data_IF_499705013413
#
_entry.id   IF_499705013413
#
_cell.length_a   1.000
_cell.length_b   1.000
_cell.length_c   1.000
_cell.angle_alpha   90.00
_cell.angle_beta   90.00
_cell.angle_gamma   90.00
#
_symmetry.space_group_name_H-M   'P 1'
#
loop_
_entity.id
_entity.type
_entity.pdbx_description
1 polymer ?
#
# COMPACT_ATOMS: atom_id res chain seq x y z
N UNK A 1 11.83 -7.02 44.89
CA UNK A 1 10.98 -5.93 44.56
C UNK A 1 11.67 -5.63 42.57
N UNK A 2 12.78 -5.67 42.16
CA UNK A 2 12.68 -5.21 40.93
C UNK A 2 11.94 -5.72 39.76
N UNK A 3 12.08 -7.43 40.13
CA UNK A 3 11.49 -8.27 38.92
C UNK A 3 10.08 -7.87 38.58
N UNK A 4 8.85 -7.76 39.79
CA UNK A 4 7.80 -7.08 39.51
C UNK A 4 7.83 -6.32 38.54
N UNK A 5 8.24 -5.44 38.87
CA UNK A 5 8.01 -4.11 37.39
C UNK A 5 8.31 -4.38 36.20
N UNK A 6 9.46 -5.22 35.93
CA UNK A 6 9.91 -5.75 34.86
C UNK A 6 8.77 -6.66 34.34
N UNK A 7 8.33 -7.56 34.36
CA UNK A 7 7.03 -7.98 34.31
C UNK A 7 6.01 -7.47 33.67
N UNK A 8 5.61 -6.50 34.98
CA UNK A 8 4.58 -5.51 34.25
C UNK A 8 4.68 -4.44 32.93
N UNK A 9 5.63 -4.07 33.24
CA UNK A 9 6.38 -3.29 32.02
C UNK A 9 6.42 -4.12 30.51
N UNK A 10 6.56 -5.72 30.28
CA UNK A 10 6.85 -6.27 29.24
C UNK A 10 5.58 -6.63 29.11
N UNK A 11 4.63 -6.46 30.24
CA UNK A 11 2.83 -6.95 29.75
C UNK A 11 2.24 -5.24 29.50
N UNK A 12 2.87 -4.46 29.58
CA UNK A 12 2.26 -3.22 28.80
C UNK A 12 2.75 -2.91 27.35
N UNK A 13 4.01 -3.15 27.45
CA UNK A 13 4.72 -3.02 25.92
C UNK A 13 4.72 -4.26 24.82
N UNK A 14 3.79 -5.31 24.81
CA UNK A 14 2.94 -6.11 24.58
C UNK A 14 1.43 -5.79 23.97
N UNK A 15 1.10 -5.17 24.95
CA UNK A 15 -0.47 -4.46 24.77
C UNK A 15 -0.54 -3.63 23.88
N UNK A 16 0.76 -2.61 24.01
CA UNK A 16 0.52 -1.24 22.62
C UNK A 16 0.49 -2.34 20.55
N UNK A 17 1.32 -3.09 21.00
CA UNK A 17 1.50 -3.77 19.61
C UNK A 17 -0.17 -4.16 18.61
N UNK A 18 -1.21 -4.19 19.81
CA UNK A 18 -2.68 -4.92 19.73
C UNK A 18 -3.68 -3.57 19.65
N UNK A 19 -3.06 -2.59 18.84
CA UNK A 19 -3.93 -1.20 19.05
C UNK A 19 -3.59 -0.61 17.92
N UNK A 20 -3.45 -0.78 16.80
CA UNK A 20 -3.96 -0.63 15.32
C UNK A 20 -4.17 -1.53 14.16
N UNK A 21 -5.06 -1.66 13.52
CA UNK A 21 -5.50 -2.12 12.46
C UNK A 21 -5.12 -0.99 11.41
N UNK A 22 -4.11 -0.41 11.79
CA UNK A 22 -4.15 0.71 10.62
C UNK A 22 -2.54 0.54 10.00
N UNK A 23 -2.48 0.22 9.55
CA UNK A 23 -0.88 -0.21 8.73
C UNK A 23 0.06 0.78 8.10
N UNK A 24 0.92 1.74 8.90
CA UNK A 24 1.40 3.11 7.91
C UNK A 24 2.78 1.98 7.80
N UNK A 25 3.27 1.16 6.32
CA UNK A 25 4.59 0.64 6.50
C UNK A 25 5.30 1.95 6.05
N UNK A 26 6.65 2.07 7.26
CA UNK A 26 7.48 3.13 6.66
C UNK A 26 8.72 2.66 5.97
N UNK A 27 8.71 1.22 5.42
CA UNK A 27 9.41 -0.06 4.65
C UNK A 27 8.72 -0.37 3.30
N UNK A 28 9.08 -0.43 2.04
CA UNK A 28 9.01 -0.31 1.04
C UNK A 28 7.76 -1.72 0.99
N UNK A 29 7.01 -1.68 0.53
CA UNK A 29 5.98 -2.55 0.18
C UNK A 29 6.21 -3.15 -1.31
N UNK A 30 7.33 -2.72 -1.98
CA UNK A 30 7.77 -3.50 -3.13
C UNK A 30 9.20 -3.81 -3.06
N UNK A 31 9.39 -4.81 -3.86
CA UNK A 31 11.34 -5.33 -3.85
C UNK A 31 12.19 -4.25 -4.23
N UNK A 32 11.20 -3.28 -5.30
CA UNK A 32 11.71 -2.34 -5.86
C UNK A 32 11.17 -1.25 -6.21
N UNK A 33 10.72 -0.30 -4.88
CA UNK A 33 10.11 0.72 -4.70
C UNK A 33 10.38 1.88 -5.90
N UNK A 34 9.43 2.23 -6.69
CA UNK A 34 9.67 3.15 -7.78
C UNK A 34 10.17 4.96 -7.00
N UNK A 35 10.43 5.85 -6.83
CA UNK A 35 11.35 7.04 -6.95
C UNK A 35 9.75 8.03 -6.66
N UNK A 36 9.47 8.41 -4.94
CA UNK A 36 8.64 9.15 -4.74
C UNK A 36 7.40 9.18 -4.70
N UNK A 37 7.14 7.32 -4.59
CA UNK A 37 5.69 7.01 -4.56
C UNK A 37 5.30 6.69 -3.01
N UNK A 38 4.76 6.97 -2.53
CA UNK A 38 3.82 6.35 -1.51
C UNK A 38 2.64 5.24 -1.27
N UNK A 39 2.73 4.33 -0.96
CA UNK A 39 2.30 2.64 -0.49
C UNK A 39 1.54 3.07 1.00
N UNK A 40 0.19 3.20 0.99
CA UNK A 40 -0.26 2.53 2.30
C UNK A 40 -1.46 1.39 2.58
N UNK A 41 -0.92 0.41 3.47
CA UNK A 41 -1.78 -0.60 3.24
C UNK A 41 -1.27 -1.69 3.26
N UNK A 42 -1.75 -2.97 3.53
CA UNK A 42 -1.08 -4.39 3.30
C UNK A 42 -1.43 -4.74 1.61
N UNK A 43 -0.22 -4.83 0.97
CA UNK A 43 -0.26 -5.18 -0.21
C UNK A 43 -0.33 -4.29 -1.36
N UNK A 44 -0.09 -2.77 -1.03
CA UNK A 44 -0.24 -1.50 -1.99
C UNK A 44 0.92 -1.97 -2.81
N UNK A 45 1.22 -1.77 -4.00
CA UNK A 45 2.38 -1.58 -5.23
C UNK A 45 2.34 -2.82 -5.16
N UNK A 46 1.87 -4.06 -4.71
CA UNK A 46 2.51 -5.48 -4.32
C UNK A 46 3.54 -5.82 -5.42
N UNK A 47 3.91 -7.16 -4.71
CA UNK A 47 4.88 -8.16 -4.97
C UNK A 47 5.69 -8.56 -5.65
N UNK A 48 6.26 -7.51 -6.06
CA UNK A 48 7.27 -7.62 -7.05
C UNK A 48 8.08 -6.39 -7.35
N UNK A 49 9.24 -5.56 -8.54
CA UNK A 49 9.08 -4.56 -8.77
C UNK A 49 8.14 -3.51 -9.39
N UNK A 50 8.12 -2.51 -8.57
CA UNK A 50 7.40 -1.50 -8.99
C UNK A 50 8.32 -0.29 -9.74
N UNK A 51 9.10 -0.05 -11.00
CA UNK A 51 9.73 0.22 -11.22
C UNK A 51 9.63 2.02 -11.55
N UNK A 52 7.82 1.69 -11.73
CA UNK A 52 7.25 3.28 -11.96
C UNK A 52 7.53 4.21 -10.75
N UNK A 53 7.65 5.21 -11.03
CA UNK A 53 7.89 6.10 -10.17
C UNK A 53 6.93 6.78 -9.97
N UNK A 54 6.57 8.11 -8.67
CA UNK A 54 5.39 8.79 -8.01
C UNK A 54 4.04 8.26 -8.46
N UNK A 55 3.95 6.94 -7.66
CA UNK A 55 2.61 6.41 -7.13
C UNK A 55 2.30 6.72 -6.25
N UNK A 56 0.83 6.55 -5.87
CA UNK A 56 0.53 6.78 -4.53
C UNK A 56 -0.80 5.95 -4.38
N UNK A 57 -0.96 4.97 -3.21
CA UNK A 57 -1.43 4.32 -3.63
C UNK A 57 -2.04 3.82 -1.75
N UNK A 58 -3.21 3.82 -1.97
CA UNK A 58 -4.02 3.28 -0.87
C UNK A 58 -4.81 2.24 -0.23
N UNK A 59 -4.83 1.81 0.62
CA UNK A 59 -5.76 0.41 0.34
C UNK A 59 -5.16 -1.06 0.67
N UNK A 60 -5.72 -1.45 0.84
CA UNK A 60 -5.52 -3.87 0.64
C UNK A 60 -5.50 -3.59 -0.69
N UNK A 61 -4.58 -4.13 -1.55
CA UNK A 61 -4.00 -4.69 -2.39
C UNK A 61 -4.62 -3.02 -3.36
N UNK A 62 -3.89 -2.11 -3.09
CA UNK A 62 -4.18 -1.25 -4.24
C UNK A 62 -3.07 -1.16 -5.28
N UNK A 63 -3.21 -1.32 -6.27
CA UNK A 63 -2.01 -1.28 -7.17
C UNK A 63 -1.30 -2.75 -7.32
N UNK A 64 -2.11 -3.74 -6.79
CA UNK A 64 -0.99 -5.04 -6.58
C UNK A 64 -0.36 -5.22 -7.66
N UNK A 65 -0.57 -5.12 -8.44
CA UNK A 65 -0.05 -5.83 -10.17
C UNK A 65 0.96 -5.19 -11.11
N UNK A 66 0.56 -3.59 -10.72
CA UNK A 66 1.71 -2.42 -10.94
C UNK A 66 2.76 -2.85 -11.17
N UNK A 67 3.80 -2.88 -12.53
CA UNK A 67 5.49 -2.62 -12.60
C UNK A 67 5.82 -1.72 -12.74
N UNK A 68 5.78 -0.95 -13.93
CA UNK A 68 6.38 -0.08 -14.75
C UNK A 68 5.43 0.93 -14.84
N UNK A 69 4.19 1.33 -14.09
CA UNK A 69 3.27 2.69 -14.15
C UNK A 69 3.43 3.92 -13.48
N UNK A 70 3.64 5.07 -14.02
CA UNK A 70 3.91 6.26 -13.18
C UNK A 70 2.81 6.74 -13.37
N UNK A 71 2.88 7.89 -12.22
CA UNK A 71 1.85 9.41 -11.93
C UNK A 71 0.53 8.66 -11.50
N UNK A 72 0.27 7.17 -10.50
CA UNK A 72 -1.08 6.93 -10.58
C UNK A 72 -1.15 7.07 -9.05
N UNK A 73 -2.58 7.30 -8.68
CA UNK A 73 -3.50 7.85 -7.36
C UNK A 73 -4.39 6.63 -7.17
N UNK A 74 -3.91 5.42 -6.96
CA UNK A 74 -5.19 4.98 -6.68
C UNK A 74 -5.68 4.33 -4.76
N UNK A 75 -6.76 4.99 -4.56
CA UNK A 75 -7.69 4.65 -3.33
C UNK A 75 -8.56 4.01 -2.92
N UNK A 76 -8.14 3.01 -2.32
CA UNK A 76 -9.39 2.10 -1.91
C UNK A 76 -8.95 0.72 -1.91
N UNK A 77 -9.42 -0.14 -1.13
CA UNK A 77 -9.61 -1.52 -1.65
C UNK A 77 -9.46 -2.49 -2.90
N UNK A 78 -8.83 -2.80 -3.46
CA UNK A 78 -8.35 -3.53 -4.66
C UNK A 78 -8.64 -2.56 -5.82
N UNK A 79 -8.43 -1.33 -5.56
CA UNK A 79 -8.25 -0.37 -6.28
C UNK A 79 -7.11 -0.27 -7.35
N UNK A 80 -7.33 -0.80 -8.69
CA UNK A 80 -6.34 -0.98 -9.91
C UNK A 80 -5.27 -2.12 -9.16
N UNK A 81 -5.75 -3.17 -9.22
CA UNK A 81 -4.94 -4.38 -8.41
C UNK A 81 -4.75 -4.81 -9.25
N UNK A 82 -5.45 -5.10 -10.89
CA UNK A 82 -4.45 -5.99 -11.73
C UNK A 82 -4.06 -5.32 -12.93
N UNK A 83 -3.77 -3.62 -12.71
CA UNK A 83 -3.22 -2.79 -13.36
C UNK A 83 -1.55 -3.22 -13.52
N UNK A 84 -1.46 -2.98 -15.05
CA UNK A 84 0.64 -3.69 -14.94
C UNK A 84 1.18 -2.53 -15.34
N UNK A 85 1.03 -2.01 -16.74
CA UNK A 85 1.94 -0.82 -17.26
C UNK A 85 1.05 0.76 -17.17
N UNK A 86 -0.06 1.12 -16.68
CA UNK A 86 -1.45 2.31 -16.49
C UNK A 86 -0.39 3.28 -15.76
N UNK A 87 -0.54 4.64 -16.68
CA UNK A 87 0.09 5.96 -16.37
C UNK A 87 -1.00 6.65 -16.05
N UNK A 88 -0.43 7.73 -15.25
CA UNK A 88 -1.88 9.16 -14.90
C UNK A 88 -2.66 8.93 -14.65
N UNK A 89 -3.47 7.39 -13.72
CA UNK A 89 -4.35 7.35 -13.62
C UNK A 89 -5.04 7.30 -12.27
N UNK A 90 -6.38 8.03 -12.23
CA UNK A 90 -6.57 8.05 -10.94
C UNK A 90 -7.95 7.17 -10.35
N UNK A 91 -8.07 6.25 -9.34
CA UNK A 91 -8.68 5.63 -9.20
C UNK A 91 -9.23 5.54 -7.64
N UNK A 92 -10.22 5.45 -7.65
CA UNK A 92 -11.33 5.58 -5.77
C UNK A 92 -12.32 4.92 -5.71
N UNK A 93 -12.14 4.12 -4.80
CA UNK A 93 -13.26 3.66 -4.70
C UNK A 93 -12.80 1.60 -4.55
N UNK A 94 -13.65 1.02 -3.71
CA UNK A 94 -13.82 -0.44 -4.15
C UNK A 94 -13.47 -0.93 -5.00
N UNK A 95 -12.77 -1.80 -5.48
CA UNK A 95 -11.98 -1.82 -6.88
C UNK A 95 -12.87 -1.66 -8.03
N UNK A 96 -12.27 -0.33 -7.92
CA UNK A 96 -12.01 0.63 -8.85
C UNK A 96 -10.93 0.52 -10.06
N UNK A 97 -11.20 0.58 -11.57
CA UNK A 97 -9.79 0.37 -12.09
C UNK A 97 -9.46 -1.10 -12.30
N UNK A 98 -9.93 -2.17 -11.38
CA UNK A 98 -9.89 -3.80 -10.76
C UNK A 98 -8.37 -3.99 -12.33
N UNK A 99 -9.14 -4.11 -13.13
CA UNK A 99 -9.11 -4.77 -14.32
C UNK A 99 -8.92 -3.70 -15.50
N UNK A 100 -8.13 -2.87 -15.09
CA UNK A 100 -7.32 -1.65 -16.44
C UNK A 100 -6.22 -2.55 -16.96
N UNK A 101 -6.36 -2.53 -18.22
CA UNK A 101 -4.83 -2.32 -19.40
C UNK A 101 -4.46 -1.73 -19.75
N UNK A 102 -5.01 -0.55 -19.63
CA UNK A 102 -4.17 1.15 -20.34
C UNK A 102 -4.55 2.00 -19.52
N UNK A 103 -4.30 3.12 -20.49
CA UNK A 103 -4.45 4.93 -19.76
C UNK A 103 -5.74 4.86 -19.90
N UNK A 104 -6.79 4.28 -18.91
CA UNK A 104 -8.08 5.67 -18.48
C UNK A 104 -8.46 6.26 -17.21
N UNK A 105 -8.27 7.27 -17.84
CA UNK A 105 -7.48 8.99 -17.24
C UNK A 105 -8.30 9.12 -15.97
N UNK A 106 -9.46 8.44 -15.02
CA UNK A 106 -9.99 8.59 -14.20
C UNK A 106 -11.74 7.16 -14.05
N UNK A 107 -11.36 6.34 -13.14
CA UNK A 107 -12.34 5.72 -12.39
C UNK A 107 -13.06 6.12 -10.89
N UNK A 108 -14.30 6.50 -10.99
CA UNK A 108 -15.07 6.46 -9.58
C UNK A 108 -15.48 5.42 -8.61
#
# INVERSE_FOLDING_TARGET
MKTCYAISILYLLSQEALAQTNYVANIANAASPGNNSTLLGPGAGGSGSLTGDRNTFTGFNAGYSLTDGYWNSFYGMDAGKFTTTGKENVFTGYEAGLNNTGELLMCL
#
